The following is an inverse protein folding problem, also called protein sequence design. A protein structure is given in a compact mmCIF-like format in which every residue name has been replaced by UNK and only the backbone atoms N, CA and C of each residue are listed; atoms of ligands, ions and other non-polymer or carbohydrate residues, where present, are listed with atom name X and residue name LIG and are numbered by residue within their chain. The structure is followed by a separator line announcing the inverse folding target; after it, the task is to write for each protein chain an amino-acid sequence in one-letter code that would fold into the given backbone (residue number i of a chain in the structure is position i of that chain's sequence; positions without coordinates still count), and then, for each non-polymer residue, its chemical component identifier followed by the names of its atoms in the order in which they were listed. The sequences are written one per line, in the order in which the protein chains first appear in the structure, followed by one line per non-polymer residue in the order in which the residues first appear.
data_IF_832343816428
#
_entry.id   IF_832343816428
#
_cell.length_a   1.000
_cell.length_b   1.000
_cell.length_c   1.000
_cell.angle_alpha   90.00
_cell.angle_beta   90.00
_cell.angle_gamma   90.00
#
_symmetry.space_group_name_H-M   'P 1'
#
loop_
_entity.id
_entity.type
_entity.pdbx_description
1 polymer ?
#
# COMPACT_ATOMS: atom_id res chain seq x y z
N UNK A 1 16.04 -11.59 -16.82
CA UNK A 1 16.80 -10.81 -15.80
C UNK A 1 17.09 -12.27 -14.90
N UNK A 2 18.67 -11.96 -14.25
CA UNK A 2 18.52 -13.02 -13.16
C UNK A 2 18.18 -12.43 -11.86
N UNK A 3 17.65 -13.03 -10.97
CA UNK A 3 17.39 -13.60 -10.01
C UNK A 3 18.52 -13.31 -8.76
N UNK A 4 18.78 -12.59 -7.78
CA UNK A 4 19.98 -12.80 -7.06
C UNK A 4 19.59 -12.79 -5.38
N UNK A 5 19.54 -14.54 -5.12
CA UNK A 5 19.48 -14.65 -3.55
C UNK A 5 20.44 -15.25 -2.56
N UNK A 6 21.09 -16.08 -3.15
CA UNK A 6 22.43 -16.13 -2.55
C UNK A 6 23.74 -15.75 -3.02
N UNK A 7 25.08 -16.09 -2.22
CA UNK A 7 26.34 -15.41 -3.00
C UNK A 7 26.84 -16.32 -4.11
N UNK A 8 26.27 -17.84 -4.08
CA UNK A 8 26.83 -18.20 -5.53
C UNK A 8 26.21 -17.61 -6.32
N UNK A 9 24.99 -17.51 -6.73
CA UNK A 9 24.16 -16.98 -7.76
C UNK A 9 24.98 -15.30 -7.76
N UNK A 10 25.64 -14.83 -7.01
CA UNK A 10 26.09 -13.15 -7.55
C UNK A 10 27.30 -13.61 -7.82
N UNK A 11 28.09 -14.93 -7.02
CA UNK A 11 29.88 -14.99 -7.81
C UNK A 11 29.43 -15.17 -9.07
N UNK A 12 28.83 -16.30 -9.49
CA UNK A 12 28.54 -16.31 -11.07
C UNK A 12 28.26 -15.34 -12.06
N UNK A 13 27.54 -14.10 -11.62
CA UNK A 13 27.16 -13.35 -12.38
C UNK A 13 28.57 -12.50 -12.56
N UNK A 14 29.41 -12.13 -11.47
CA UNK A 14 30.59 -11.31 -11.15
C UNK A 14 31.71 -12.14 -12.00
N UNK A 15 31.67 -13.64 -12.00
CA UNK A 15 32.61 -14.23 -12.73
C UNK A 15 32.52 -13.95 -14.20
N UNK A 16 31.20 -13.42 -15.36
CA UNK A 16 30.91 -13.28 -16.01
C UNK A 16 30.94 -12.27 -16.72
N UNK A 17 31.22 -10.86 -15.32
CA UNK A 17 31.82 -9.90 -16.06
C UNK A 17 33.36 -9.74 -16.46
N UNK A 18 33.24 -9.15 -17.35
CA UNK A 18 34.89 -9.28 -18.34
C UNK A 18 35.66 -7.84 -16.94
N UNK A 19 37.61 -8.34 -16.76
CA UNK A 19 38.01 -7.40 -16.38
C UNK A 19 37.94 -7.33 -14.38
N UNK A 20 39.22 -6.58 -13.88
CA UNK A 20 38.77 -6.33 -12.83
C UNK A 20 38.06 -6.10 -11.86
N UNK A 21 36.87 -6.62 -11.01
CA UNK A 21 36.15 -5.85 -10.22
C UNK A 21 36.47 -4.47 -9.19
N UNK A 22 35.79 -3.60 -9.41
CA UNK A 22 36.26 -2.14 -8.74
C UNK A 22 35.16 -2.05 -7.40
N UNK A 23 33.83 -1.93 -8.17
CA UNK A 23 33.23 -1.48 -7.23
C UNK A 23 31.96 -2.74 -7.21
N UNK A 24 31.14 -3.06 -6.55
CA UNK A 24 29.85 -3.67 -6.46
C UNK A 24 28.73 -2.55 -5.70
N UNK A 25 27.53 -2.34 -6.76
CA UNK A 25 26.54 -1.50 -6.56
C UNK A 25 24.88 -2.16 -6.09
N UNK A 26 24.63 -1.51 -5.35
CA UNK A 26 22.90 -1.57 -4.84
C UNK A 26 21.77 -0.84 -4.72
N UNK A 27 21.22 -0.21 -6.02
CA UNK A 27 20.49 0.84 -5.86
C UNK A 27 18.71 0.25 -6.19
N UNK A 28 18.42 0.79 -5.15
CA UNK A 28 16.72 0.72 -5.62
C UNK A 28 16.42 1.47 -7.09
N UNK A 29 14.98 0.83 -7.31
CA UNK A 29 14.43 1.53 -8.87
C UNK A 29 13.02 1.53 -8.43
N UNK A 30 11.97 2.72 -8.66
CA UNK A 30 10.33 2.15 -8.24
C UNK A 30 10.17 2.14 -9.80
N UNK A 31 9.15 1.48 -10.16
CA UNK A 31 7.92 1.70 -10.98
C UNK A 31 6.70 1.53 -10.66
N UNK A 32 5.63 1.32 -11.41
CA UNK A 32 4.25 0.91 -11.22
C UNK A 32 3.87 -0.38 -10.78
N UNK A 33 4.96 -1.42 -11.28
CA UNK A 33 4.68 -2.80 -10.41
C UNK A 33 5.60 -3.09 -8.77
N UNK A 34 6.29 -1.94 -8.64
CA UNK A 34 6.62 -1.93 -7.27
C UNK A 34 8.45 -1.63 -7.01
N UNK A 35 8.80 -2.17 -5.73
CA UNK A 35 10.51 -1.64 -5.70
C UNK A 35 11.42 -2.41 -6.21
N UNK A 36 12.22 -2.40 -6.51
CA UNK A 36 13.35 -3.55 -7.31
C UNK A 36 14.98 -2.90 -6.81
N UNK A 37 15.44 -4.06 -6.11
CA UNK A 37 16.81 -3.66 -5.69
C UNK A 37 17.59 -4.39 -7.03
N UNK A 38 18.65 -3.25 -7.48
CA UNK A 38 18.96 -3.65 -8.74
C UNK A 38 20.68 -3.89 -8.58
N UNK A 39 21.24 -4.97 -8.71
CA UNK A 39 22.78 -4.97 -8.41
C UNK A 39 23.91 -4.98 -10.09
N UNK A 40 24.58 -4.23 -9.82
CA UNK A 40 25.47 -3.51 -10.72
C UNK A 40 26.89 -3.82 -10.49
N UNK A 41 27.89 -4.16 -11.31
CA UNK A 41 29.08 -4.14 -10.86
C UNK A 41 29.83 -3.11 -12.13
N UNK A 42 30.86 -2.35 -11.71
CA UNK A 42 31.94 -1.95 -11.94
C UNK A 42 32.97 -2.57 -12.33
N UNK A 43 34.00 -2.79 -13.37
CA UNK A 43 35.18 -3.52 -13.37
C UNK A 43 35.96 -2.22 -14.50
N UNK A 44 37.56 -2.89 -14.31
CA UNK A 44 38.42 -1.95 -14.65
C UNK A 44 39.63 -3.15 -15.32
N UNK A 45 39.47 -2.72 -17.34
CA UNK A 45 40.54 -3.28 -17.54
C UNK A 45 41.51 -2.37 -18.35
N UNK A 46 42.86 -2.85 -18.67
CA UNK A 46 44.34 -1.92 -18.81
C UNK A 46 44.84 -2.69 -20.28
N UNK A 47 43.86 -2.07 -21.68
CA UNK A 47 44.38 -2.36 -22.88
C UNK A 47 45.45 -1.87 -23.18
N UNK A 48 46.51 -2.19 -23.52
CA UNK A 48 47.72 -1.28 -23.63
C UNK A 48 47.81 0.54 -22.97
N UNK A 49 48.22 0.27 -22.10
CA UNK A 49 48.42 0.67 -20.88
C UNK A 49 47.02 2.32 -20.60
N UNK A 50 45.61 1.65 -21.29
CA UNK A 50 44.26 2.76 -20.96
C UNK A 50 43.36 1.84 -20.20
N UNK A 51 43.30 2.79 -19.07
CA UNK A 51 42.50 2.25 -18.23
C UNK A 51 40.69 2.36 -18.81
N UNK A 52 40.39 1.46 -18.85
CA UNK A 52 38.92 1.38 -19.32
C UNK A 52 37.50 0.66 -17.91
N UNK A 53 36.99 1.81 -18.26
CA UNK A 53 35.62 1.25 -16.79
C UNK A 53 34.89 0.49 -17.57
N UNK A 54 34.16 -0.41 -17.22
CA UNK A 54 32.79 -0.95 -17.54
C UNK A 54 32.10 -1.33 -16.57
N UNK A 55 30.41 -1.13 -17.02
CA UNK A 55 29.53 -1.13 -16.03
C UNK A 55 28.01 -2.02 -16.65
N UNK A 56 28.10 -3.43 -15.29
CA UNK A 56 27.02 -4.11 -15.96
C UNK A 56 26.26 -4.39 -14.88
N UNK A 57 25.09 -4.29 -15.70
CA UNK A 57 24.07 -5.00 -14.84
C UNK A 57 24.15 -6.48 -14.59
N UNK A 58 23.85 -6.65 -12.35
CA UNK A 58 24.45 -8.58 -12.80
C UNK A 58 23.15 -9.12 -12.35
N UNK A 59 21.80 -7.97 -12.30
CA UNK A 59 20.65 -8.47 -11.63
C UNK A 59 20.01 -7.91 -10.63
N UNK A 60 18.59 -8.48 -10.03
CA UNK A 60 17.86 -7.74 -9.31
C UNK A 60 18.18 -8.87 -7.69
N UNK A 61 18.32 -8.27 -6.39
CA UNK A 61 18.27 -8.65 -5.50
C UNK A 61 17.13 -8.73 -5.05
N UNK A 62 17.02 -10.69 -4.67
CA UNK A 62 15.23 -11.10 -3.93
C UNK A 62 15.35 -11.62 -2.35
N UNK A 63 14.69 -11.75 -1.59
CA UNK A 63 14.38 -12.57 -0.29
C UNK A 63 14.33 -14.21 -0.89
N UNK A 64 15.25 -15.02 -0.73
CA UNK A 64 14.96 -16.16 -1.05
C UNK A 64 13.38 -17.10 -0.91
N UNK A 65 12.88 -17.49 -1.17
CA UNK A 65 11.47 -18.39 -1.59
C UNK A 65 11.96 -19.16 -0.12
N UNK A 66 10.36 -19.30 0.63
CA UNK A 66 10.01 -19.96 1.89
C UNK A 66 10.59 -19.09 3.12
N UNK A 67 11.33 -18.37 2.97
CA UNK A 67 11.66 -17.87 4.71
C UNK A 67 10.68 -17.19 5.44
N UNK A 68 9.49 -16.77 4.77
CA UNK A 68 8.71 -16.09 5.45
C UNK A 68 8.12 -16.52 6.52
N UNK A 69 8.20 -18.11 7.23
CA UNK A 69 8.19 -18.80 8.00
C UNK A 69 9.22 -18.88 9.39
N UNK A 70 10.41 -18.22 8.85
CA UNK A 70 11.53 -18.64 9.94
C UNK A 70 12.58 -17.50 11.23
N UNK A 71 12.38 -17.27 11.65
CA UNK A 71 12.85 -16.42 12.55
C UNK A 71 12.06 -15.57 13.35
N UNK A 72 11.99 -14.54 14.12
CA UNK A 72 11.21 -13.13 14.46
C UNK A 72 11.84 -12.43 14.19
N UNK A 73 13.01 -12.56 12.95
CA UNK A 73 13.58 -11.31 12.27
C UNK A 73 13.18 -11.42 10.35
N UNK A 74 12.28 -11.33 10.41
CA UNK A 74 11.69 -11.32 8.38
C UNK A 74 13.04 -10.94 7.72
N UNK A 75 13.55 -11.83 7.28
CA UNK A 75 14.84 -11.19 5.81
C UNK A 75 14.26 -10.73 4.79
N UNK A 76 14.81 -9.55 5.09
CA UNK A 76 14.81 -8.05 3.88
C UNK A 76 16.09 -8.41 2.85
N UNK A 77 15.15 -7.94 1.84
CA UNK A 77 16.07 -7.19 0.70
C UNK A 77 17.03 -6.55 0.61
N UNK A 78 17.22 -5.54 1.64
CA UNK A 78 18.45 -4.56 2.57
C UNK A 78 19.26 -6.01 2.97
N UNK A 79 19.01 -6.64 3.78
CA UNK A 79 19.60 -7.29 4.73
C UNK A 79 20.31 -8.17 3.70
N UNK A 80 19.91 -8.87 2.81
CA UNK A 80 20.35 -9.73 1.67
C UNK A 80 21.26 -9.01 1.23
N UNK A 81 21.20 -8.24 0.69
CA UNK A 81 22.11 -7.44 -0.21
C UNK A 81 22.95 -7.07 0.58
N UNK A 82 23.17 -6.66 1.62
CA UNK A 82 24.66 -6.41 2.73
C UNK A 82 25.24 -7.38 3.14
N UNK A 83 24.58 -8.59 3.46
CA UNK A 83 25.23 -9.73 3.29
C UNK A 83 25.70 -10.25 2.09
N UNK A 84 25.00 -10.39 0.93
CA UNK A 84 25.93 -10.42 -0.30
C UNK A 84 27.57 -9.43 -0.59
N UNK A 85 26.96 -7.97 -1.21
CA UNK A 85 27.79 -7.36 -0.89
C UNK A 85 29.07 -7.03 0.17
N UNK A 86 28.80 -7.15 1.45
CA UNK A 86 30.41 -7.33 2.26
C UNK A 86 30.85 -9.01 1.74
N UNK A 87 30.23 -10.12 1.50
CA UNK A 87 31.03 -11.03 0.61
C UNK A 87 31.63 -10.84 -0.50
N UNK A 88 30.94 -10.09 -1.19
CA UNK A 88 31.82 -10.13 -2.33
C UNK A 88 33.41 -8.75 -2.41
N UNK A 89 33.36 -7.86 -1.37
CA UNK A 89 33.82 -7.36 -0.96
C UNK A 89 34.47 -7.84 -0.34
N UNK A 90 34.77 -8.42 0.46
CA UNK A 90 35.82 -9.63 0.91
C UNK A 90 36.44 -10.40 0.43
N UNK A 91 35.60 -10.57 -0.82
CA UNK A 91 36.08 -12.26 -1.74
C UNK A 91 36.84 -11.44 -3.07
N UNK A 92 37.22 -10.39 -3.70
CA UNK A 92 37.26 -9.78 -4.76
C UNK A 92 38.13 -8.26 -4.22
N UNK A 93 38.00 -8.16 -2.71
CA UNK A 93 39.00 -6.24 -3.10
C UNK A 93 37.88 -5.18 -3.79
N UNK A 94 36.76 -5.10 -3.79
CA UNK A 94 35.97 -4.48 -4.15
C UNK A 94 35.49 -3.52 -3.29
N UNK A 95 35.04 -2.07 -4.17
CA UNK A 95 33.96 -1.17 -2.70
C UNK A 95 32.71 -1.95 -2.90
N UNK A 96 31.88 -2.27 -1.67
CA UNK A 96 30.41 -2.32 -2.06
C UNK A 96 30.18 -1.21 -1.49
N UNK A 97 28.65 -0.90 -2.56
CA UNK A 97 28.31 0.14 -2.62
C UNK A 97 26.65 0.15 -2.52
N UNK A 98 25.62 0.62 -1.58
CA UNK A 98 24.25 0.24 -1.12
C UNK A 98 24.02 1.62 -0.49
N UNK A 99 23.95 2.95 -0.95
CA UNK A 99 23.36 4.45 -0.41
C UNK A 99 22.02 4.41 0.85
N UNK A 100 21.16 3.37 -0.02
CA UNK A 100 19.74 3.18 0.40
C UNK A 100 19.54 2.03 1.65
N UNK A 101 20.31 1.64 2.33
CA UNK A 101 20.16 0.49 3.03
C UNK A 101 19.19 0.33 3.99
N UNK A 102 18.38 1.52 4.25
CA UNK A 102 17.55 1.39 5.42
C UNK A 102 16.10 1.16 4.87
N UNK A 103 16.34 1.29 3.52
CA UNK A 103 14.80 1.57 2.98
C UNK A 103 15.08 2.03 1.62
N UNK A 104 13.83 1.27 0.64
CA UNK A 104 13.63 2.02 -0.66
C UNK A 104 13.98 3.95 -1.09
N UNK A 105 14.47 4.00 -2.04
CA UNK A 105 14.57 4.98 -2.29
C UNK A 105 15.70 5.25 -3.40
N UNK A 106 14.92 5.64 -4.70
CA UNK A 106 15.58 5.56 -5.77
C UNK A 106 16.29 7.41 -6.23
N UNK A 107 16.62 7.80 -5.17
CA UNK A 107 16.69 9.20 -5.33
C UNK A 107 18.55 9.44 -4.76
N UNK A 108 18.80 8.22 -4.87
CA UNK A 108 20.19 8.01 -4.25
C UNK A 108 21.24 8.04 -5.57
N UNK A 109 22.38 8.69 -5.38
CA UNK A 109 22.96 8.75 -6.50
C UNK A 109 23.91 7.65 -7.00
N UNK A 110 23.94 6.82 -8.26
CA UNK A 110 24.93 5.72 -8.68
C UNK A 110 26.40 6.30 -8.22
N UNK A 111 26.72 5.52 -8.16
CA UNK A 111 28.34 5.05 -7.83
C UNK A 111 29.29 6.07 -8.58
N UNK A 112 29.23 6.37 -10.01
CA UNK A 112 29.59 7.52 -10.39
C UNK A 112 29.20 8.65 -10.00
N UNK A 113 28.24 8.99 -9.82
CA UNK A 113 27.15 10.36 -9.53
C UNK A 113 27.55 10.79 -8.47
N UNK A 114 27.92 9.83 -7.03
CA UNK A 114 27.86 10.21 -5.80
C UNK A 114 29.06 11.64 -5.81
N UNK A 115 29.25 11.71 -6.49
CA UNK A 115 30.61 13.47 -6.36
C UNK A 115 29.02 14.62 -6.40
N UNK A 116 28.25 14.29 -7.26
CA UNK A 116 26.72 15.41 -7.50
C UNK A 116 26.22 15.41 -6.31
N UNK A 117 26.29 14.43 -4.82
CA UNK A 117 25.08 13.96 -4.28
C UNK A 117 25.26 14.62 -3.01
N UNK A 118 24.37 15.12 -2.19
CA UNK A 118 24.45 16.23 -0.75
C UNK A 118 23.99 15.14 0.30
N UNK A 119 24.46 15.02 1.79
CA UNK A 119 23.84 14.99 2.53
C UNK A 119 22.24 15.18 3.05
N UNK A 120 21.23 14.29 3.50
CA UNK A 120 20.02 14.34 3.90
C UNK A 120 19.91 15.17 5.03
N UNK A 121 19.57 16.18 5.26
CA UNK A 121 19.69 16.64 6.98
C UNK A 121 19.02 16.28 7.48
N UNK A 122 18.15 15.35 7.43
CA UNK A 122 17.29 14.54 8.32
C UNK A 122 17.86 12.92 8.95
N UNK A 123 18.82 12.44 7.77
CA UNK A 123 19.22 11.03 8.06
C UNK A 123 20.38 11.09 7.28
N UNK A 124 21.07 11.93 7.24
CA UNK A 124 22.33 11.82 6.44
C UNK A 124 22.66 11.09 5.32
N UNK A 125 21.44 10.48 4.62
CA UNK A 125 21.23 10.01 3.09
C UNK A 125 22.24 10.38 2.09
N UNK A 126 22.72 9.58 1.26
CA UNK A 126 23.14 10.49 0.13
C UNK A 126 22.32 10.57 -0.75
N UNK A 127 21.41 11.74 -1.39
CA UNK A 127 20.90 11.90 -2.53
C UNK A 127 21.43 12.72 -3.30
N UNK A 128 20.39 12.79 -4.67
CA UNK A 128 20.72 13.76 -5.76
C UNK A 128 19.82 14.76 -5.29
N UNK A 129 19.80 16.15 -5.50
CA UNK A 129 18.86 17.29 -4.88
C UNK A 129 17.70 17.08 -6.22
N UNK A 130 16.39 16.79 -5.06
CA UNK A 130 14.72 16.72 -6.21
C UNK A 130 14.84 18.48 -6.76
N UNK A 131 14.70 18.28 -8.13
CA UNK A 131 14.43 19.43 -9.17
C UNK A 131 12.94 19.78 -8.71
N UNK A 132 12.05 19.40 -8.19
CA UNK A 132 10.73 19.88 -8.11
C UNK A 132 10.54 21.10 -6.94
N UNK A 133 9.61 21.87 -7.08
CA UNK A 133 9.33 23.00 -6.82
C UNK A 133 8.64 23.20 -5.58
N UNK A 134 7.88 21.61 -5.28
CA UNK A 134 7.20 21.16 -3.81
C UNK A 134 7.84 20.44 -2.98
N UNK A 135 9.49 20.31 -3.05
CA UNK A 135 10.01 19.38 -2.06
C UNK A 135 10.82 20.11 -1.76
N UNK A 136 11.77 20.27 -0.62
CA UNK A 136 13.01 20.65 -0.21
C UNK A 136 14.36 20.16 -0.83
N UNK A 137 15.31 20.31 -1.65
CA UNK A 137 16.18 20.04 -2.43
C UNK A 137 17.58 18.89 -1.01
N UNK A 138 17.37 19.50 0.09
CA UNK A 138 18.22 19.39 0.84
C UNK A 138 18.09 17.77 2.14
N UNK A 139 16.89 17.67 1.61
CA UNK A 139 16.14 16.16 2.32
C UNK A 139 15.84 15.43 1.49
N UNK A 140 16.18 14.00 1.89
CA UNK A 140 15.52 13.12 0.98
C UNK A 140 13.79 12.61 1.15
N UNK A 141 12.91 11.91 -0.06
CA UNK A 141 12.07 11.96 -0.31
C UNK A 141 11.44 10.83 0.84
N UNK A 142 11.57 9.81 1.87
CA UNK A 142 11.08 9.39 2.45
C UNK A 142 10.91 10.65 3.81
N UNK A 143 12.16 11.62 4.41
CA UNK A 143 12.48 12.31 5.39
C UNK A 143 11.40 13.28 5.18
N UNK A 144 11.13 13.78 4.02
CA UNK A 144 10.12 15.06 3.20
C UNK A 144 8.60 14.43 4.26
N UNK A 145 8.23 12.96 3.59
CA UNK A 145 6.56 12.67 3.40
C UNK A 145 6.91 12.41 5.05
N UNK A 146 8.13 12.02 5.62
CA UNK A 146 7.59 11.67 7.46
C UNK A 146 7.31 13.14 7.99
N UNK A 147 8.10 14.02 7.66
CA UNK A 147 7.94 15.44 7.97
C UNK A 147 6.09 16.11 8.06
N UNK A 148 5.90 16.07 6.72
CA UNK A 148 4.42 15.98 6.25
C UNK A 148 3.68 15.59 7.39
N UNK A 149 3.71 14.09 7.24
CA UNK A 149 3.01 13.04 8.49
C UNK A 149 3.09 13.80 10.27
N UNK A 150 4.39 13.91 10.31
CA UNK A 150 4.28 14.30 11.71
C UNK A 150 3.61 15.51 11.90
N UNK A 151 3.59 16.68 10.88
CA UNK A 151 2.91 17.64 10.69
C UNK A 151 1.51 17.96 11.01
N UNK A 152 0.99 17.02 10.10
CA UNK A 152 -0.48 16.43 9.99
C UNK A 152 -0.94 15.87 11.15
N UNK A 153 -0.03 15.46 11.95
CA UNK A 153 -0.57 15.03 13.56
C UNK A 153 -0.66 15.77 14.11
N UNK A 154 0.51 16.45 14.56
CA UNK A 154 0.72 17.57 14.95
C UNK A 154 -0.41 19.20 14.86
N UNK A 155 -0.77 19.41 13.59
CA UNK A 155 -2.12 20.35 13.89
C UNK A 155 -3.45 19.88 13.46
N UNK A 156 -3.65 18.08 13.98
CA UNK A 156 -4.71 17.04 13.42
C UNK A 156 -5.41 17.63 12.61
N UNK A 157 -4.77 17.95 11.31
CA UNK A 157 -5.51 18.08 9.63
C UNK A 157 -6.63 16.92 9.32
N UNK A 158 -7.90 17.17 8.91
CA UNK A 158 -8.71 16.27 8.88
C UNK A 158 -8.12 15.50 8.06
N UNK A 159 -8.78 14.20 8.82
CA UNK A 159 -9.03 12.79 7.72
C UNK A 159 -10.24 12.07 7.64
N UNK A 160 -11.01 12.65 7.22
CA UNK A 160 -12.88 12.58 7.03
C UNK A 160 -13.10 11.93 5.61
N UNK A 161 -11.83 12.41 4.66
CA UNK A 161 -12.01 11.54 3.24
C UNK A 161 -12.16 10.07 3.62
N UNK A 162 -13.57 9.96 2.57
CA UNK A 162 -13.45 8.33 2.62
C UNK A 162 -14.36 7.70 3.40
N UNK A 163 -15.16 6.95 2.66
CA UNK A 163 -16.36 5.86 3.20
C UNK A 163 -16.33 4.84 2.88
N UNK A 164 -16.47 3.87 3.83
CA UNK A 164 -16.19 2.37 4.13
C UNK A 164 -18.09 1.63 4.05
N UNK A 165 -18.15 0.86 3.42
CA UNK A 165 -19.27 -0.12 3.00
C UNK A 165 -18.66 -1.44 3.98
N UNK A 166 -19.86 -1.83 4.96
CA UNK A 166 -19.82 -3.35 5.39
C UNK A 166 -20.49 -3.43 5.31
N UNK A 167 -20.67 -5.50 5.68
CA UNK A 167 -22.27 -5.97 6.16
C UNK A 167 -21.81 -6.39 7.57
N UNK A 168 -23.25 -5.70 8.37
CA UNK A 168 -23.02 -6.10 9.67
C UNK A 168 -24.34 -7.05 10.34
N UNK A 169 -23.92 -8.05 10.77
CA UNK A 169 -24.57 -9.25 11.15
C UNK A 169 -23.85 -9.39 12.89
N UNK A 170 -25.32 -8.59 13.87
CA UNK A 170 -24.53 -8.90 15.33
C UNK A 170 -23.08 -7.89 15.58
N UNK A 171 -21.98 -9.11 16.01
CA UNK A 171 -20.58 -8.59 16.05
C UNK A 171 -19.72 -8.71 14.51
N UNK A 172 -20.30 -9.84 13.86
CA UNK A 172 -19.41 -10.09 12.45
C UNK A 172 -19.01 -8.44 11.73
N UNK A 173 -18.69 -8.44 11.38
CA UNK A 173 -18.20 -6.69 10.46
C UNK A 173 -17.37 -7.33 8.95
N UNK A 174 -17.91 -7.30 7.66
CA UNK A 174 -17.60 -8.04 6.69
C UNK A 174 -17.33 -6.66 6.22
N UNK A 175 -16.06 -6.25 5.56
CA UNK A 175 -15.59 -5.14 5.13
C UNK A 175 -15.69 -5.11 3.43
N UNK A 176 -16.57 -4.82 2.70
CA UNK A 176 -17.31 -5.00 0.99
C UNK A 176 -15.97 -3.83 0.25
N UNK A 177 -15.80 -2.55 0.99
CA UNK A 177 -14.92 -1.92 -0.07
C UNK A 177 -14.91 -0.53 0.95
N UNK A 178 -13.56 0.47 0.63
CA UNK A 178 -13.62 1.54 0.69
C UNK A 178 -13.47 2.20 -0.65
N UNK A 179 -14.01 3.55 -0.48
CA UNK A 179 -13.62 4.67 -1.78
C UNK A 179 -13.91 6.19 -1.29
N UNK A 180 -12.86 7.16 -1.70
CA UNK A 180 -12.57 8.36 -1.61
C UNK A 180 -14.18 9.55 -1.72
N UNK A 181 -15.12 9.07 -2.33
CA UNK A 181 -15.80 9.37 -2.57
C UNK A 181 -17.05 8.83 -2.60
N UNK A 182 -17.86 9.04 -1.68
CA UNK A 182 -19.30 8.08 -2.27
C UNK A 182 -20.08 7.79 -3.45
N UNK A 183 -19.98 8.91 -4.46
CA UNK A 183 -20.03 8.25 -6.29
C UNK A 183 -19.63 7.38 -6.70
N UNK A 184 -18.33 6.93 -5.70
CA UNK A 184 -17.38 5.94 -6.51
C UNK A 184 -18.26 4.42 -6.12
N UNK A 185 -19.08 4.39 -5.46
CA UNK A 185 -19.66 2.96 -5.00
C UNK A 185 -20.78 2.54 -6.39
N UNK A 186 -20.87 1.83 -6.84
CA UNK A 186 -21.54 1.71 -8.09
C UNK A 186 -23.23 1.50 -7.45
N UNK A 187 -22.95 1.21 -6.01
CA UNK A 187 -24.90 1.43 -5.66
C UNK A 187 -25.09 2.78 -5.38
N UNK A 188 -24.07 3.73 -5.22
CA UNK A 188 -24.94 4.73 -4.65
C UNK A 188 -25.78 5.59 -5.27
N UNK A 189 -25.72 5.46 -6.83
CA UNK A 189 -26.70 6.29 -7.41
C UNK A 189 -28.02 5.80 -7.68
N UNK A 190 -28.19 4.68 -6.68
CA UNK A 190 -29.16 3.89 -6.41
C UNK A 190 -30.17 4.49 -4.88
N UNK A 191 -29.34 4.82 -3.88
CA UNK A 191 -29.43 5.09 -2.54
C UNK A 191 -28.82 6.27 -2.30
N UNK A 192 -28.46 7.08 -2.68
CA UNK A 192 -27.69 8.50 -2.72
C UNK A 192 -29.00 9.19 -1.80
N UNK A 193 -30.25 9.30 -1.97
CA UNK A 193 -30.96 10.10 -1.23
C UNK A 193 -31.76 9.56 -0.27
N UNK A 194 -31.75 8.03 0.32
CA UNK A 194 -31.58 7.41 1.46
C UNK A 194 -30.56 7.51 2.53
N UNK A 195 -29.08 7.58 1.64
CA UNK A 195 -28.11 8.23 2.87
C UNK A 195 -28.07 9.38 3.05
N UNK A 196 -28.62 10.66 2.45
CA UNK A 196 -28.09 11.58 2.35
C UNK A 196 -29.66 12.51 3.06
N UNK A 197 -30.73 11.86 3.41
CA UNK A 197 -31.43 11.86 4.23
C UNK A 197 -31.30 10.81 6.30
N UNK A 198 -30.41 9.62 6.17
CA UNK A 198 -30.10 9.32 7.10
C UNK A 198 -29.02 9.82 7.63
N UNK A 199 -27.94 10.79 6.99
CA UNK A 199 -27.08 11.07 7.80
C UNK A 199 -27.06 12.58 8.94
N UNK A 200 -26.55 11.51 10.14
CA UNK A 200 -26.29 12.37 11.28
C UNK A 200 -25.37 13.55 11.45
N UNK A 201 -25.14 14.54 12.19
CA UNK A 201 -23.98 15.31 12.33
C UNK A 201 -22.65 14.85 13.56
N UNK A 202 -22.97 13.62 13.67
CA UNK A 202 -22.11 12.64 14.65
C UNK A 202 -20.27 12.38 13.74
N UNK A 203 -20.08 12.74 14.69
CA UNK A 203 -17.86 12.41 14.47
C UNK A 203 -17.92 11.51 13.18
N UNK A 204 -18.57 10.16 13.61
CA UNK A 204 -18.60 9.23 13.04
C UNK A 204 -20.64 8.81 12.61
N UNK A 205 -20.84 8.85 11.83
CA UNK A 205 -22.45 9.10 11.16
C UNK A 205 -22.32 7.44 10.43
N UNK A 206 -23.19 7.04 10.79
CA UNK A 206 -23.45 5.53 10.38
C UNK A 206 -25.18 5.00 9.59
N UNK A 207 -25.02 4.67 8.46
CA UNK A 207 -26.56 4.79 7.49
C UNK A 207 -26.47 3.37 7.19
N UNK A 208 -27.73 2.71 8.00
CA UNK A 208 -27.84 1.28 7.85
C UNK A 208 -28.94 1.38 6.49
N UNK A 209 -28.34 0.15 5.89
CA UNK A 209 -29.79 0.05 4.77
C UNK A 209 -30.21 -1.46 5.56
N UNK A 210 -31.42 -1.91 5.54
CA UNK A 210 -32.16 -2.82 6.01
C UNK A 210 -32.50 -4.18 5.06
N UNK A 211 -32.44 -5.70 5.37
CA UNK A 211 -33.04 -6.14 4.07
C UNK A 211 -34.41 -5.92 2.95
N UNK A 212 -34.91 -5.04 3.65
CA UNK A 212 -36.30 -4.50 2.48
C UNK A 212 -35.61 -3.32 1.60
N UNK A 213 -34.66 -2.66 1.98
CA UNK A 213 -33.44 -1.35 1.42
C UNK A 213 -32.97 -2.45 0.41
N UNK A 214 -32.09 -3.42 1.09
CA UNK A 214 -31.21 -4.03 0.12
C UNK A 214 -31.86 -5.15 -0.80
N UNK A 215 -32.78 -5.80 -0.79
CA UNK A 215 -34.05 -5.94 -1.72
C UNK A 215 -34.76 -5.39 -2.91
N UNK A 216 -34.42 -3.82 -2.89
CA UNK A 216 -35.51 -2.60 -3.92
C UNK A 216 -33.74 -2.12 -4.41
N UNK A 217 -32.81 -2.18 -4.05
CA UNK A 217 -31.59 -2.12 -4.05
C UNK A 217 -31.08 -3.14 -5.48
N UNK A 218 -31.07 -4.29 -5.21
CA UNK A 218 -30.50 -5.47 -6.06
C UNK A 218 -31.45 -5.35 -7.30
N UNK A 219 -33.38 -5.30 -7.28
CA UNK A 219 -33.72 -5.34 -8.08
C UNK A 219 -33.78 -4.38 -8.75
N UNK A 220 -32.79 -3.00 -8.41
CA UNK A 220 -32.46 -1.64 -9.39
C UNK A 220 -31.16 -2.08 -10.19
N UNK A 221 -30.01 -2.96 -9.34
CA UNK A 221 -28.65 -3.12 -9.91
C UNK A 221 -29.13 -4.23 -11.09
N UNK A 222 -29.85 -5.35 -10.78
CA UNK A 222 -30.39 -6.51 -11.90
C UNK A 222 -31.17 -5.64 -13.24
N UNK A 223 -31.94 -4.34 -12.80
CA UNK A 223 -32.43 -3.85 -14.23
C UNK A 223 -31.39 -2.89 -14.84
N UNK A 224 -30.17 -2.71 -14.31
CA UNK A 224 -28.94 -1.89 -14.81
C UNK A 224 -28.31 -2.91 -15.44
N UNK A 225 -27.58 -4.30 -14.85
CA UNK A 225 -27.14 -4.80 -15.41
C UNK A 225 -28.07 -5.71 -16.47
N UNK A 226 -28.73 -6.02 -16.92
CA UNK A 226 -29.59 -6.62 -17.60
C UNK A 226 -29.41 -5.78 -18.75
N UNK A 227 -29.29 -4.33 -18.99
CA UNK A 227 -29.01 -3.38 -20.14
C UNK A 227 -27.80 -3.50 -20.16
N UNK A 228 -26.99 -3.50 -19.53
CA UNK A 228 -25.53 -3.29 -20.46
C UNK A 228 -25.34 -5.11 -20.42
N UNK A 229 -25.86 -5.93 -20.37
CA UNK A 229 -25.80 -7.78 -20.94
C UNK A 229 -26.71 -8.07 -22.07
N UNK A 230 -27.92 -6.72 -22.19
CA UNK A 230 -28.29 -6.71 -23.92
C UNK A 230 -27.19 -6.22 -24.99
N UNK A 231 -26.45 -5.41 -24.33
CA UNK A 231 -25.22 -4.54 -25.59
C UNK A 231 -24.11 -4.80 -24.98
N UNK A 232 -23.75 -6.47 -24.46
CA UNK A 232 -22.38 -7.11 -24.19
C UNK A 232 -22.11 -7.32 -25.75
N UNK A 233 -20.61 -7.10 -25.84
CA UNK A 233 -19.89 -7.47 -26.39
C UNK A 233 -18.79 -8.55 -26.21
N UNK A 234 -18.32 -9.76 -27.00
CA UNK A 234 -17.03 -10.50 -26.19
C UNK A 234 -16.13 -9.85 -26.68
N UNK A 235 -14.78 -9.58 -25.14
CA UNK A 235 -13.46 -8.92 -25.50
C UNK A 235 -12.74 -9.32 -26.48
N UNK A 236 -12.47 -8.24 -27.54
CA UNK A 236 -11.45 -8.25 -28.62
C UNK A 236 -10.34 -7.81 -28.00
N UNK A 237 -9.06 -8.23 -28.16
CA UNK A 237 -7.64 -8.27 -27.58
C UNK A 237 -7.11 -7.89 -28.76
N UNK A 238 -6.59 -6.90 -29.58
CA UNK A 238 -5.08 -6.77 -30.27
C UNK A 238 -4.16 -7.76 -30.26
N UNK A 239 -3.31 -8.11 -31.24
CA UNK A 239 -2.12 -9.21 -30.99
C UNK A 239 -1.10 -8.75 -29.79
N UNK A 240 -0.43 -7.63 -29.85
CA UNK A 240 0.34 -6.87 -29.38
C UNK A 240 -0.03 -6.54 -27.98
N UNK A 241 -1.44 -6.19 -27.59
CA UNK A 241 -2.10 -5.89 -26.25
C UNK A 241 -2.41 -7.52 -25.59
N UNK A 242 -1.81 -8.25 -26.04
CA UNK A 242 -2.10 -9.79 -25.23
C UNK A 242 -1.28 -9.77 -23.97
N UNK A 243 -0.27 -9.35 -23.69
CA UNK A 243 0.55 -9.69 -22.91
C UNK A 243 0.50 -8.39 -21.40
N UNK A 244 -0.53 -7.55 -21.86
CA UNK A 244 -0.95 -6.31 -20.89
C UNK A 244 -2.52 -6.60 -20.53
N UNK A 245 -3.01 -7.55 -21.12
CA UNK A 245 -4.46 -7.08 -21.10
C UNK A 245 -4.58 -8.62 -20.80
N UNK A 246 -5.71 -9.32 -19.44
CA UNK A 246 -6.43 -10.48 -19.62
C UNK A 246 -7.83 -10.59 -19.91
N UNK A 247 -8.30 -11.98 -19.80
CA UNK A 247 -9.94 -12.17 -19.69
C UNK A 247 -9.96 -12.99 -18.43
N UNK A 248 -11.40 -12.68 -17.51
CA UNK A 248 -11.92 -14.22 -17.09
C UNK A 248 -13.36 -14.00 -17.25
N UNK A 249 -13.77 -14.60 -16.40
CA UNK A 249 -15.29 -15.65 -16.61
C UNK A 249 -15.66 -14.87 -15.61
N UNK A 250 -17.18 -14.53 -15.63
CA UNK A 250 -17.95 -14.60 -14.92
C UNK A 250 -19.59 -15.14 -15.17
N UNK A 251 -20.37 -15.68 -14.05
CA UNK A 251 -21.56 -16.27 -13.96
C UNK A 251 -22.77 -15.86 -13.41
N UNK A 252 -23.67 -15.29 -14.71
CA UNK A 252 -25.00 -14.77 -13.98
C UNK A 252 -26.05 -15.16 -14.98
N UNK A 253 -27.27 -15.26 -14.09
CA UNK A 253 -28.48 -15.96 -14.16
C UNK A 253 -27.97 -17.42 -14.99
N UNK A 254 -26.88 -17.70 -14.65
CA UNK A 254 -26.79 -19.36 -15.70
C UNK A 254 -25.94 -19.55 -17.02
N UNK A 255 -25.69 -17.70 -17.39
CA UNK A 255 -24.92 -17.85 -18.17
C UNK A 255 -23.33 -17.47 -18.33
N UNK A 256 -22.72 -17.84 -18.80
CA UNK A 256 -21.30 -17.54 -18.99
C UNK A 256 -20.88 -16.26 -19.46
N UNK A 257 -20.26 -14.92 -18.99
CA UNK A 257 -19.54 -14.19 -19.90
C UNK A 257 -18.01 -14.21 -19.20
N UNK A 258 -17.21 -13.40 -21.08
CA UNK A 258 -16.00 -13.09 -20.56
C UNK A 258 -15.60 -11.85 -20.65
N UNK A 259 -14.85 -11.29 -19.24
CA UNK A 259 -14.79 -10.09 -19.15
C UNK A 259 -13.17 -9.52 -19.68
N UNK A 260 -13.00 -8.27 -19.50
CA UNK A 260 -11.73 -8.41 -19.50
C UNK A 260 -11.01 -7.35 -18.41
N UNK A 261 -9.20 -7.77 -18.17
CA UNK A 261 -9.61 -7.36 -16.64
C UNK A 261 -9.20 -5.86 -16.09
N UNK A 262 -8.72 -5.10 -17.71
CA UNK A 262 -8.07 -3.57 -17.66
C UNK A 262 -9.09 -3.26 -19.40
N UNK A 263 -8.75 -1.78 -19.10
CA UNK A 263 -9.17 -0.99 -20.52
C UNK A 263 -10.53 -1.50 -21.37
N UNK A 264 -11.26 -1.68 -20.72
CA UNK A 264 -12.82 -1.75 -21.06
C UNK A 264 -13.70 -1.36 -19.85
N UNK A 265 -14.45 -0.45 -19.80
CA UNK A 265 -15.46 0.37 -18.86
C UNK A 265 -16.71 -0.73 -18.60
N UNK A 266 -17.39 -0.38 -19.72
CA UNK A 266 -18.55 -1.82 -19.79
C UNK A 266 -18.35 -3.11 -19.29
N UNK A 267 -16.73 -3.31 -19.23
CA UNK A 267 -16.85 -4.84 -18.80
C UNK A 267 -16.24 -4.83 -17.26
N UNK A 268 -15.89 -3.51 -16.85
CA UNK A 268 -15.80 -3.69 -15.43
C UNK A 268 -16.98 -3.20 -14.88
N UNK A 269 -18.03 -2.35 -15.36
CA UNK A 269 -19.12 -2.25 -15.17
C UNK A 269 -20.08 -3.43 -14.67
N UNK A 270 -20.44 -4.17 -15.76
CA UNK A 270 -20.68 -5.33 -15.63
C UNK A 270 -20.34 -6.53 -14.72
N UNK A 271 -18.77 -6.43 -14.46
CA UNK A 271 -18.62 -7.07 -13.19
C UNK A 271 -19.07 -6.48 -11.66
N UNK A 272 -18.68 -5.50 -11.83
CA UNK A 272 -19.34 -4.66 -10.56
C UNK A 272 -20.21 -4.63 -10.09
N UNK A 273 -21.43 -4.55 -10.93
CA UNK A 273 -22.92 -4.79 -10.89
C UNK A 273 -23.39 -6.19 -10.37
N UNK A 274 -22.37 -7.18 -11.19
CA UNK A 274 -22.68 -9.02 -10.67
C UNK A 274 -22.46 -8.77 -9.25
N UNK A 275 -21.24 -8.66 -9.03
CA UNK A 275 -20.51 -8.42 -7.54
C UNK A 275 -21.74 -7.63 -6.45
N UNK A 276 -21.94 -6.82 -6.63
CA UNK A 276 -22.93 -5.92 -6.09
C UNK A 276 -23.82 -6.58 -5.93
N UNK A 277 -24.71 -7.63 -6.87
CA UNK A 277 -25.47 -8.16 -6.74
C UNK A 277 -26.01 -9.05 -6.04
N UNK A 278 -24.35 -10.09 -6.32
CA UNK A 278 -23.62 -11.21 -5.69
C UNK A 278 -23.68 -10.60 -3.67
N UNK A 279 -23.65 -9.69 -3.82
CA UNK A 279 -23.57 -9.05 -2.62
C UNK A 279 -24.50 -9.10 -1.43
N UNK A 280 -25.50 -8.26 -2.44
CA UNK A 280 -26.81 -7.93 -1.95
C UNK A 280 -27.71 -9.39 -1.62
N UNK A 281 -27.85 -10.51 -2.50
CA UNK A 281 -28.03 -11.81 -2.60
C UNK A 281 -27.40 -12.16 -0.90
N UNK A 282 -26.32 -12.60 -0.48
CA UNK A 282 -25.54 -13.22 0.53
C UNK A 282 -26.34 -11.97 1.80
N UNK A 283 -26.38 -10.90 1.64
CA UNK A 283 -27.11 -10.36 2.80
C UNK A 283 -28.30 -10.70 2.56
N UNK A 284 -28.84 -10.85 1.60
CA UNK A 284 -30.46 -11.05 2.32
C UNK A 284 -30.20 -12.47 2.46
N UNK A 285 -29.44 -12.99 2.67
CA UNK A 285 -30.04 -15.21 2.27
C UNK A 285 -29.14 -15.05 3.86
N UNK A 286 -28.07 -14.44 4.26
CA UNK A 286 -27.42 -14.61 5.73
C UNK A 286 -27.75 -13.98 6.97
N UNK A 287 -29.08 -12.77 6.45
CA UNK A 287 -29.45 -11.41 7.28
C UNK A 287 -28.45 -10.58 7.96
N UNK A 288 -27.61 -10.08 6.98
CA UNK A 288 -26.90 -8.56 7.00
C UNK A 288 -27.76 -7.62 7.05
N UNK A 289 -27.12 -6.40 7.59
CA UNK A 289 -27.30 -5.25 7.25
C UNK A 289 -26.35 -4.65 6.46
N UNK A 290 -26.68 -3.63 5.04
CA UNK A 290 -25.42 -3.26 4.87
C UNK A 290 -24.60 -1.90 5.54
N UNK A 291 -23.57 -1.54 5.89
CA UNK A 291 -23.44 0.12 6.83
C UNK A 291 -22.58 0.74 6.14
N UNK A 292 -22.69 2.35 6.09
CA UNK A 292 -22.18 2.92 5.31
C UNK A 292 -21.24 3.89 6.92
N UNK A 293 -19.59 3.95 6.75
CA UNK A 293 -19.40 4.46 8.24
C UNK A 293 -18.82 6.00 7.32
N UNK A 294 -19.18 6.85 7.63
CA UNK A 294 -18.90 8.63 6.99
C UNK A 294 -18.25 9.27 8.60
N UNK A 295 -17.00 9.48 7.97
CA UNK A 295 -16.08 10.10 8.92
C UNK A 295 -16.57 11.62 8.72
N UNK A 296 -16.49 12.48 9.44
CA UNK A 296 -17.08 13.68 9.83
C UNK A 296 -16.29 14.42 10.88
N UNK A 297 -15.01 14.68 11.19
CA UNK A 297 -14.28 15.22 12.24
C UNK A 297 -13.43 14.29 12.80
N UNK A 298 -12.96 13.09 11.99
CA UNK A 298 -11.87 12.08 12.10
C UNK A 298 -10.95 13.06 11.53
N UNK A 299 -9.71 13.30 12.56
CA UNK A 299 -8.23 13.93 12.25
C UNK A 299 -7.31 12.62 11.85
N UNK A 300 -6.29 13.08 10.99
CA UNK A 300 -5.11 12.43 10.56
C UNK A 300 -4.19 11.71 12.09
N UNK A 301 -4.60 12.39 13.52
CA UNK A 301 -3.71 12.46 14.70
C UNK A 301 -5.46 11.18 14.86
N UNK A 302 -6.43 10.96 14.74
CA UNK A 302 -7.91 10.10 15.41
C UNK A 302 -7.31 8.80 14.20
N UNK A 303 -6.93 8.97 12.84
CA UNK A 303 -6.64 7.38 12.19
C UNK A 303 -5.30 7.01 12.57
N UNK A 304 -4.40 7.77 12.64
CA UNK A 304 -3.31 7.09 12.94
C UNK A 304 -3.33 6.31 14.51
N UNK A 305 -3.83 6.73 15.18
CA UNK A 305 -4.26 6.21 16.51
C UNK A 305 -4.99 4.41 16.43
N UNK A 306 -6.35 4.97 15.81
CA UNK A 306 -6.61 3.64 15.26
C UNK A 306 -6.06 2.52 14.56
N UNK A 307 -5.40 3.07 13.44
CA UNK A 307 -4.83 2.25 12.55
C UNK A 307 -3.32 1.38 13.41
N UNK A 308 -2.62 2.00 14.28
CA UNK A 308 -2.22 1.70 15.19
C UNK A 308 -2.33 0.59 15.58
N UNK A 309 -3.59 0.43 16.84
CA UNK A 309 -3.88 -0.28 17.83
C UNK A 309 -4.50 -1.69 16.77
N UNK A 310 -5.08 -0.98 15.77
CA UNK A 310 -5.54 -2.11 14.87
C UNK A 310 -4.51 -3.27 14.00
N UNK A 311 -3.97 -2.30 13.31
CA UNK A 311 -2.70 -3.44 12.41
C UNK A 311 -1.69 -3.43 13.39
N UNK A 312 -1.31 -2.89 13.67
CA UNK A 312 0.22 -2.89 14.57
C UNK A 312 -0.15 -3.72 15.50
N UNK A 313 -0.88 -3.31 16.84
CA UNK A 313 -1.27 -4.31 18.04
C UNK A 313 -2.44 -4.98 17.89
N UNK A 314 -2.44 -5.74 16.60
CA UNK A 314 -3.71 -6.55 16.57
C UNK A 314 -5.08 -6.11 17.09
N UNK A 315 -5.81 -5.51 17.59
CA UNK A 315 -6.74 -4.65 18.25
C UNK A 315 -6.44 -4.40 19.63
N UNK A 316 -5.21 -4.59 19.75
CA UNK A 316 -5.11 -4.12 21.43
C UNK A 316 -3.67 -3.88 21.99
N UNK A 317 -3.53 -3.08 23.05
CA UNK A 317 -2.82 -2.48 23.35
C UNK A 317 -2.89 -2.35 24.80
N UNK A 318 -1.52 -1.00 25.39
CA UNK A 318 -1.70 -0.21 25.88
C UNK A 318 -0.97 1.19 26.14
N UNK A 319 -1.89 1.87 27.34
CA UNK A 319 -1.73 3.80 26.83
C UNK A 319 -0.51 4.25 27.04
N UNK A 320 0.64 3.48 27.07
CA UNK A 320 2.23 3.42 27.10
C UNK A 320 2.60 3.28 25.91
N UNK A 321 2.06 2.08 25.27
CA UNK A 321 2.73 2.35 23.89
C UNK A 321 2.29 2.84 22.88
N UNK A 322 0.96 3.42 23.05
CA UNK A 322 0.92 4.47 22.29
C UNK A 322 1.09 5.56 22.31
N UNK A 323 1.61 6.56 23.49
CA UNK A 323 2.52 7.19 23.86
C UNK A 323 3.94 7.11 23.53
N UNK A 324 4.61 6.02 23.27
CA UNK A 324 5.75 5.40 22.77
C UNK A 324 6.28 5.48 21.44
N UNK A 325 4.61 5.39 20.67
CA UNK A 325 5.02 5.42 19.33
C UNK A 325 4.54 7.20 18.53
N UNK A 326 4.18 7.56 19.68
CA UNK A 326 4.38 9.30 18.97
C UNK A 326 4.61 9.98 19.35
N UNK A 327 5.89 9.30 20.60
CA UNK A 327 6.51 10.70 21.15
C UNK A 327 7.73 11.39 20.55
N UNK A 328 7.51 11.57 19.16
CA UNK A 328 8.39 12.47 18.16
C UNK A 328 7.55 13.43 17.76
N UNK A 329 6.33 13.01 17.79
CA UNK A 329 5.40 14.01 17.20
C UNK A 329 4.59 14.52 17.90
N UNK A 330 3.77 14.33 18.70
CA UNK A 330 2.68 14.22 20.48
C UNK A 330 3.03 14.28 21.30
N UNK A 331 2.22 15.04 22.06
CA UNK A 331 2.87 15.11 23.83
C UNK A 331 1.65 14.22 23.73
N UNK A 332 2.42 13.34 25.60
CA UNK A 332 1.29 12.37 26.37
C UNK A 332 0.06 12.59 26.47
N UNK A 333 0.36 14.04 27.25
CA UNK A 333 -1.64 14.95 26.61
C UNK A 333 -2.45 14.89 25.32
N UNK A 334 -1.40 15.09 24.59
CA UNK A 334 -2.58 15.06 23.19
C UNK A 334 -2.24 13.95 22.32
N UNK A 335 -1.80 12.57 22.86
CA UNK A 335 -2.35 11.34 22.72
C UNK A 335 -3.30 10.39 23.72
N UNK A 336 -3.13 11.06 24.98
CA UNK A 336 -4.58 10.69 25.86
C UNK A 336 -5.69 11.57 25.73
N UNK A 337 -5.94 12.70 25.16
CA UNK A 337 -6.74 13.54 24.47
C UNK A 337 -7.53 12.73 23.46
N UNK A 338 -6.40 12.53 22.52
CA UNK A 338 -7.03 11.73 21.26
C UNK A 338 -7.74 10.30 21.53
N UNK A 339 -7.09 9.35 22.42
CA UNK A 339 -7.72 8.29 22.82
C UNK A 339 -9.06 8.43 23.44
N UNK A 340 -8.93 9.60 24.50
CA UNK A 340 -10.42 10.28 25.09
C UNK A 340 -11.37 10.17 23.85
N UNK A 341 -10.96 10.81 23.07
CA UNK A 341 -12.28 11.47 22.14
C UNK A 341 -12.53 10.06 21.10
N UNK A 342 -11.27 9.00 20.94
CA UNK A 342 -11.40 7.71 20.23
C UNK A 342 -12.71 7.26 21.13
N UNK A 343 -12.64 6.69 22.39
CA UNK A 343 -13.54 6.74 23.22
C UNK A 343 -14.68 7.09 23.46
N UNK A 344 -15.05 8.41 23.26
CA UNK A 344 -16.41 8.96 23.14
C UNK A 344 -17.20 8.91 21.85
N UNK A 345 -16.82 8.56 20.77
CA UNK A 345 -17.06 8.08 19.88
C UNK A 345 -17.26 7.09 19.18
N UNK A 346 -17.00 6.14 20.63
CA UNK A 346 -17.35 4.10 20.73
C UNK A 346 -16.20 3.64 19.92
N UNK A 347 -14.74 4.35 19.31
CA UNK A 347 -13.95 3.36 18.72
C UNK A 347 -13.08 2.98 18.96
N UNK A 348 -12.69 3.46 20.42
CA UNK A 348 -12.05 2.55 21.27
C UNK A 348 -12.74 2.14 22.65
N UNK A 349 -12.44 1.21 23.29
CA UNK A 349 -12.85 1.25 24.68
C UNK A 349 -11.10 0.75 25.92
N UNK A 350 -10.80 1.47 26.56
CA UNK A 350 -10.42 1.53 27.83
C UNK A 350 -11.03 1.02 29.09
N UNK A 351 -10.05 -0.21 29.34
CA UNK A 351 -9.91 -0.50 30.93
C UNK A 351 -8.81 -0.75 31.91
N UNK A 352 -8.71 -0.13 32.61
CA UNK A 352 -7.09 0.48 33.18
C UNK A 352 -6.56 1.21 32.38
N UNK A 353 -4.91 0.15 31.73
CA UNK A 353 -4.14 1.17 31.05
C UNK A 353 -4.59 0.42 29.61
N UNK A 354 -5.58 -0.53 29.35
CA UNK A 354 -5.45 -1.89 28.31
C UNK A 354 -6.34 -0.89 27.97
N UNK A 355 -6.21 -0.70 26.00
CA UNK A 355 -6.81 -0.04 24.97
C UNK A 355 -7.27 -1.12 24.30
N UNK A 356 -8.27 -1.20 23.49
CA UNK A 356 -9.02 -2.46 22.69
C UNK A 356 -9.88 -1.53 21.50
N UNK A 357 -9.77 -1.96 20.85
CA UNK A 357 -10.72 -1.28 19.33
C UNK A 357 -11.87 -2.04 19.28
N UNK A 358 -13.23 -1.32 19.15
CA UNK A 358 -14.39 -1.61 18.75
C UNK A 358 -14.61 -2.27 17.44
N UNK A 359 -15.73 -2.64 17.63
CA UNK A 359 -16.81 -3.23 16.31
C UNK A 359 -16.90 -1.84 15.12
N UNK A 360 -16.98 -0.75 15.81
CA UNK A 360 -17.15 0.45 15.10
C UNK A 360 -15.46 1.03 14.87
N UNK A 361 -14.80 0.64 15.66
CA UNK A 361 -13.20 1.43 15.05
C UNK A 361 -12.78 0.38 14.08
N UNK A 362 -13.26 -0.98 14.08
CA UNK A 362 -12.41 -2.11 13.00
C UNK A 362 -12.93 -1.52 11.50
N UNK A 363 -14.74 -1.26 11.88
CA UNK A 363 -15.24 -1.16 10.65
C UNK A 363 -14.80 0.14 9.85
N UNK A 364 -14.18 1.21 10.42
CA UNK A 364 -14.02 2.56 9.50
C UNK A 364 -12.44 2.32 9.33
N UNK A 365 -11.11 1.44 9.79
CA UNK A 365 -10.17 1.86 10.03
C UNK A 365 -9.52 1.05 8.71
#
# INVERSE_FOLDING_TARGET
MAIITTFESLDQQIKKAGGKPVVLEALWSGDTNGWYLSCYLYTVTYPFFFRREHHYFLGQVAVPEGTEYFTNSKLTIEGVAEALGNQAAQKYGLTFYFPAKDGPDDECPAWTERHLGILCQDCGKLILPRKSPYIPQEICYPCHLKREWDESLRKAEPADDGYNLCLLKGDECLKMGYCTKFEAFTIAPFIRDKVQQRITKEIVSIVALDIADILVLKGQLETVLDKLLLAYEKPYIEERMKKFIGTYKVQYQGREYELMDRRNQVHADIASYIYNIETAEKAITEGYTYQFFFKQGITSRDDSVLRFVHYVCKGETIIFNIQQRYVHSLTAEEVSATIGKLVQIGCLTVSGERVSITTLGNCIV
#
